data_IF_065088026714
#
_entry.id   IF_065088026714
#
_cell.length_a   1.000
_cell.length_b   1.000
_cell.length_c   1.000
_cell.angle_alpha   90.00
_cell.angle_beta   90.00
_cell.angle_gamma   90.00
#
_symmetry.space_group_name_H-M   'P 1'
#
loop_
_entity.id
_entity.type
_entity.pdbx_description
1 polymer ?
#
# COMPACT_ATOMS: atom_id res chain seq x y z
N UNK A 1 10.97 -17.34 -38.51
CA UNK A 1 10.92 -15.38 -38.31
C UNK A 1 12.10 -15.46 -37.07
N UNK A 2 12.98 -14.26 -36.64
CA UNK A 2 13.54 -13.78 -35.21
C UNK A 2 13.11 -13.16 -34.80
N UNK A 3 12.60 -13.06 -33.63
CA UNK A 3 11.52 -11.89 -32.64
C UNK A 3 13.12 -11.48 -31.54
N UNK A 4 13.22 -10.32 -31.57
CA UNK A 4 14.26 -10.12 -30.31
C UNK A 4 13.36 -9.31 -29.57
N UNK A 5 13.34 -9.37 -28.50
CA UNK A 5 13.15 -8.47 -27.62
C UNK A 5 13.81 -7.88 -26.33
N UNK A 6 13.94 -6.77 -26.00
CA UNK A 6 15.19 -6.04 -25.39
C UNK A 6 13.92 -5.65 -23.72
N UNK A 7 15.11 -6.11 -22.87
CA UNK A 7 14.45 -5.58 -21.91
C UNK A 7 15.53 -4.69 -21.00
N UNK A 8 15.55 -3.43 -20.28
CA UNK A 8 16.49 -2.69 -19.52
C UNK A 8 16.48 -2.91 -18.10
N UNK A 9 17.27 -2.32 -17.54
CA UNK A 9 17.81 -2.63 -16.41
C UNK A 9 16.57 -2.59 -14.88
N UNK A 10 15.83 -1.61 -15.45
CA UNK A 10 14.65 -0.93 -14.50
C UNK A 10 13.12 -1.83 -15.08
N UNK A 11 13.28 -2.47 -15.99
CA UNK A 11 12.52 -3.70 -16.22
C UNK A 11 12.04 -4.62 -16.20
N UNK A 12 10.95 -5.41 -15.95
CA UNK A 12 10.60 -6.99 -16.23
C UNK A 12 9.74 -6.98 -17.17
N UNK A 13 9.66 -8.36 -18.16
CA UNK A 13 8.96 -8.39 -19.03
C UNK A 13 8.60 -9.58 -18.86
N UNK A 14 7.16 -9.96 -19.37
CA UNK A 14 5.94 -11.23 -19.55
C UNK A 14 6.14 -11.74 -20.81
N UNK A 15 6.85 -12.79 -21.46
CA UNK A 15 6.84 -13.04 -22.47
C UNK A 15 5.76 -14.13 -22.47
N UNK A 16 4.84 -14.09 -23.35
CA UNK A 16 3.61 -15.29 -24.61
C UNK A 16 3.81 -15.80 -25.35
N UNK A 17 3.77 -17.02 -25.47
CA UNK A 17 4.20 -17.93 -27.03
C UNK A 17 2.68 -18.62 -26.83
N UNK A 18 2.46 -18.17 -28.13
CA UNK A 18 0.47 -18.31 -28.79
C UNK A 18 -0.07 -17.97 -27.56
N UNK A 19 -0.28 -17.01 -26.59
CA UNK A 19 -0.91 -16.21 -26.35
C UNK A 19 -1.22 -16.97 -24.88
N UNK A 20 -0.33 -17.87 -23.90
CA UNK A 20 -0.09 -18.21 -23.13
C UNK A 20 1.39 -18.02 -22.43
N UNK A 21 1.03 -18.05 -21.04
CA UNK A 21 2.31 -17.38 -20.62
C UNK A 21 3.49 -18.24 -20.53
N UNK A 22 4.55 -17.79 -20.80
CA UNK A 22 5.93 -18.60 -21.10
C UNK A 22 6.72 -18.32 -19.59
N UNK A 23 7.43 -16.90 -19.71
CA UNK A 23 8.42 -16.87 -18.74
C UNK A 23 8.13 -15.26 -18.17
N UNK A 24 9.35 -15.01 -17.41
CA UNK A 24 9.58 -13.63 -16.80
C UNK A 24 10.77 -13.33 -17.43
N UNK A 25 10.88 -11.83 -18.14
CA UNK A 25 12.13 -11.58 -18.85
C UNK A 25 12.55 -10.62 -17.48
N UNK A 26 14.13 -11.04 -17.54
CA UNK A 26 14.93 -10.49 -16.74
C UNK A 26 15.67 -9.34 -17.80
N UNK A 27 16.63 -8.46 -17.21
CA UNK A 27 17.15 -7.33 -17.90
C UNK A 27 18.49 -8.13 -18.69
N UNK A 28 18.22 -7.61 -20.06
CA UNK A 28 18.93 -8.52 -21.41
C UNK A 28 18.16 -8.49 -22.93
N UNK A 29 18.91 -8.98 -23.80
CA UNK A 29 18.43 -8.96 -24.71
C UNK A 29 18.13 -10.72 -25.06
N UNK A 30 16.52 -10.80 -25.54
CA UNK A 30 16.36 -12.15 -25.70
C UNK A 30 15.88 -12.50 -27.05
N UNK A 31 15.88 -13.51 -27.61
CA UNK A 31 16.20 -14.06 -29.13
C UNK A 31 14.71 -15.11 -28.84
N UNK A 32 14.26 -15.37 -29.89
CA UNK A 32 12.94 -16.13 -30.08
C UNK A 32 12.65 -16.43 -31.58
N UNK A 33 13.03 -18.02 -31.69
CA UNK A 33 12.61 -18.74 -33.15
C UNK A 33 11.24 -18.68 -33.49
N UNK A 34 10.90 -17.91 -34.00
CA UNK A 34 9.38 -18.18 -35.00
C UNK A 34 9.52 -18.95 -36.03
N UNK A 35 9.19 -20.29 -35.73
CA UNK A 35 8.66 -21.25 -36.74
C UNK A 35 7.24 -21.49 -36.47
N UNK A 36 6.23 -21.16 -36.74
CA UNK A 36 4.72 -21.03 -36.66
C UNK A 36 4.85 -20.80 -35.02
N UNK A 37 5.19 -20.25 -34.40
CA UNK A 37 4.94 -19.76 -32.94
C UNK A 37 4.94 -17.73 -32.74
N UNK A 38 3.95 -17.41 -32.44
CA UNK A 38 3.98 -15.61 -32.05
C UNK A 38 4.30 -15.81 -30.94
N UNK A 39 4.70 -14.56 -30.66
CA UNK A 39 5.78 -14.36 -29.11
C UNK A 39 5.11 -12.96 -28.77
N UNK A 40 4.61 -12.76 -27.71
CA UNK A 40 4.25 -10.96 -27.66
C UNK A 40 4.80 -11.26 -26.18
N UNK A 41 5.14 -9.66 -25.88
CA UNK A 41 5.37 -9.39 -24.50
C UNK A 41 5.11 -8.11 -23.60
N UNK A 42 4.82 -8.18 -22.69
CA UNK A 42 4.29 -6.99 -21.58
C UNK A 42 5.51 -6.66 -21.21
N UNK A 43 5.89 -4.89 -20.74
CA UNK A 43 6.65 -4.38 -19.67
C UNK A 43 6.19 -4.19 -18.51
N UNK A 44 7.09 -3.82 -17.84
CA UNK A 44 6.67 -3.34 -16.20
C UNK A 44 8.15 -2.75 -15.99
N UNK A 45 8.24 -1.70 -15.41
CA UNK A 45 8.59 -0.44 -14.70
C UNK A 45 8.98 -1.10 -13.04
N UNK A 46 10.02 -1.17 -12.76
CA UNK A 46 10.48 -2.05 -11.10
C UNK A 46 10.63 -0.97 -10.13
N UNK A 47 10.47 0.45 -10.91
CA UNK A 47 11.35 1.60 -9.92
C UNK A 47 9.86 2.29 -9.66
N UNK A 48 8.72 1.37 -9.49
CA UNK A 48 7.08 2.10 -9.16
C UNK A 48 7.45 2.05 -7.61
N UNK A 49 7.00 3.21 -6.77
CA UNK A 49 6.61 3.01 -5.48
C UNK A 49 5.39 2.33 -5.39
N UNK A 50 4.50 2.60 -5.52
CA UNK A 50 3.13 2.07 -5.13
C UNK A 50 3.01 0.35 -6.06
N UNK A 51 4.16 -0.21 -5.97
CA UNK A 51 3.71 -1.52 -7.03
C UNK A 51 2.58 -1.72 -7.90
N UNK A 52 2.50 -2.53 -8.48
CA UNK A 52 1.64 -3.58 -9.68
C UNK A 52 0.17 -3.49 -8.82
N UNK A 53 -1.05 -2.84 -9.29
CA UNK A 53 -2.02 -3.50 -8.64
C UNK A 53 -2.66 -4.92 -9.51
N UNK A 54 -2.32 -5.82 -9.05
CA UNK A 54 -2.81 -7.23 -9.26
C UNK A 54 -4.38 -7.28 -9.82
N UNK A 55 -4.92 -7.24 -11.25
CA UNK A 55 -5.98 -7.12 -11.99
C UNK A 55 -6.51 -8.97 -12.03
N UNK A 56 -7.37 -8.98 -12.22
CA UNK A 56 -7.93 -10.15 -12.48
C UNK A 56 -6.94 -11.10 -13.64
N UNK A 57 -6.62 -10.59 -14.37
CA UNK A 57 -5.46 -11.43 -15.62
C UNK A 57 -4.59 -11.55 -15.00
N UNK A 58 -3.46 -11.30 -14.33
CA UNK A 58 -2.45 -11.66 -13.46
C UNK A 58 -2.91 -12.09 -12.12
N UNK A 59 -3.87 -12.12 -11.61
CA UNK A 59 -4.22 -12.49 -10.71
C UNK A 59 -4.39 -14.27 -11.11
N UNK A 60 -5.04 -14.39 -12.37
CA UNK A 60 -5.30 -15.80 -13.09
C UNK A 60 -3.90 -16.19 -12.93
N UNK A 61 -2.75 -15.65 -14.05
CA UNK A 61 -1.53 -16.03 -14.29
C UNK A 61 -0.48 -16.85 -12.94
N UNK A 62 -0.82 -15.66 -11.62
CA UNK A 62 -0.07 -16.02 -11.05
C UNK A 62 -0.85 -17.60 -10.57
N UNK A 63 -2.08 -17.82 -10.24
CA UNK A 63 -2.47 -19.12 -9.58
C UNK A 63 -2.22 -20.36 -10.81
N UNK A 64 -1.99 -20.06 -12.24
CA UNK A 64 -1.56 -20.63 -12.87
C UNK A 64 -0.32 -21.35 -12.58
N UNK A 65 0.71 -20.39 -12.77
CA UNK A 65 2.28 -20.39 -13.34
C UNK A 65 2.98 -19.93 -11.47
N UNK A 66 2.47 -20.44 -10.31
CA UNK A 66 3.15 -19.74 -9.30
C UNK A 66 4.75 -20.13 -9.15
N UNK A 67 5.15 -21.17 -9.59
CA UNK A 67 6.76 -21.57 -9.37
C UNK A 67 7.29 -20.69 -10.16
N UNK A 68 6.89 -19.87 -11.14
CA UNK A 68 7.14 -19.21 -12.38
C UNK A 68 7.25 -17.98 -12.00
N UNK A 69 6.47 -17.14 -10.39
CA UNK A 69 6.44 -15.86 -10.62
C UNK A 69 6.37 -15.68 -8.77
N UNK A 70 6.97 -16.78 -8.14
CA UNK A 70 7.48 -16.60 -6.74
C UNK A 70 8.91 -15.88 -6.34
N UNK A 71 10.04 -16.25 -7.46
CA UNK A 71 11.16 -15.85 -7.49
C UNK A 71 11.45 -14.49 -7.89
N UNK A 72 10.67 -13.74 -8.35
CA UNK A 72 10.32 -12.32 -9.42
C UNK A 72 9.53 -11.55 -8.34
N UNK A 73 8.56 -11.96 -7.52
CA UNK A 73 7.40 -11.07 -7.31
C UNK A 73 7.47 -10.65 -5.62
N UNK A 74 6.97 -10.43 -4.59
CA UNK A 74 6.49 -10.28 -3.68
C UNK A 74 5.21 -9.53 -3.70
N UNK A 75 4.14 -10.33 -2.91
CA UNK A 75 2.74 -10.36 -3.23
C UNK A 75 2.54 -9.76 -1.84
N UNK A 76 1.72 -8.57 -1.89
CA UNK A 76 1.12 -7.90 -0.29
C UNK A 76 -0.41 -7.80 -0.63
N UNK A 77 -1.03 -8.43 0.23
CA UNK A 77 -2.07 -8.33 0.12
C UNK A 77 -3.12 -7.52 1.37
N UNK A 78 -3.90 -6.64 1.49
CA UNK A 78 -4.34 -5.96 2.81
C UNK A 78 -5.74 -6.49 2.91
N UNK A 79 -6.42 -6.19 3.93
CA UNK A 79 -8.14 -6.80 3.85
C UNK A 79 -8.76 -5.51 4.27
N UNK A 80 -9.74 -5.62 5.33
CA UNK A 80 -11.17 -4.92 5.13
C UNK A 80 -10.37 -3.73 6.38
N UNK A 81 -9.65 -4.18 7.26
CA UNK A 81 -9.34 -3.35 8.50
C UNK A 81 -7.86 -3.54 8.17
N UNK A 82 -6.67 -3.67 7.35
CA UNK A 82 -5.83 -3.85 7.18
C UNK A 82 -5.18 -2.47 6.50
N UNK A 83 -4.06 -1.96 6.57
CA UNK A 83 -3.26 -0.76 6.09
C UNK A 83 -1.81 -2.08 5.84
N UNK A 84 -1.21 -1.30 4.54
CA UNK A 84 0.23 -1.55 4.60
C UNK A 84 0.77 -0.40 4.58
N UNK A 85 1.83 -0.14 5.58
CA UNK A 85 2.71 0.35 5.64
C UNK A 85 3.88 0.68 4.82
N UNK A 86 3.94 1.30 3.52
CA UNK A 86 5.35 0.78 2.35
C UNK A 86 6.75 1.84 3.00
N UNK A 87 7.91 0.94 3.34
CA UNK A 87 8.92 1.96 3.75
C UNK A 87 10.33 1.06 2.49
N UNK A 88 10.83 2.17 2.43
CA UNK A 88 12.06 2.37 1.23
C UNK A 88 13.06 3.00 1.94
N UNK A 89 14.47 2.25 2.27
CA UNK A 89 15.64 2.63 3.37
C UNK A 89 14.83 3.97 4.41
N UNK A 90 13.91 3.07 5.17
CA UNK A 90 13.79 2.69 6.47
C UNK A 90 12.84 4.53 6.27
N UNK A 91 12.35 5.05 5.39
CA UNK A 91 11.47 5.76 5.65
C UNK A 91 10.11 5.65 5.05
N UNK A 92 9.12 5.85 5.88
CA UNK A 92 7.46 5.28 4.92
C UNK A 92 7.36 6.73 3.30
N UNK A 93 7.30 5.77 2.37
CA UNK A 93 6.64 6.15 1.38
C UNK A 93 5.53 6.01 0.60
N UNK A 94 4.45 5.17 1.07
CA UNK A 94 3.26 4.85 0.66
C UNK A 94 2.57 3.82 1.65
N UNK A 95 1.36 4.38 1.04
CA UNK A 95 0.67 2.95 2.16
C UNK A 95 -0.50 2.32 1.11
N UNK A 96 -0.48 1.37 0.63
CA UNK A 96 -1.47 0.21 0.83
C UNK A 96 -2.59 0.12 1.48
N UNK A 97 -3.84 0.52 1.00
CA UNK A 97 -4.91 1.09 1.81
C UNK A 97 -5.39 -0.54 1.70
N UNK A 98 -6.68 -0.24 2.42
CA UNK A 98 -8.13 -1.63 2.46
C UNK A 98 -8.21 -2.12 1.60
N UNK A 99 -8.04 -4.09 1.03
CA UNK A 99 -8.82 -4.35 0.00
C UNK A 99 -7.88 -3.97 -1.17
N UNK A 100 -6.51 -4.12 -1.08
CA UNK A 100 -5.54 -4.17 -1.95
C UNK A 100 -4.61 -5.82 -2.26
N UNK A 101 -4.61 -6.03 -3.43
CA UNK A 101 -3.70 -7.36 -4.04
C UNK A 101 -2.12 -6.44 -4.59
N UNK A 102 -1.17 -5.88 -4.04
CA UNK A 102 -0.08 -5.42 -5.10
C UNK A 102 1.29 -6.60 -4.88
N UNK A 103 1.69 -6.11 -6.44
CA UNK A 103 2.58 -7.11 -6.53
C UNK A 103 3.80 -6.15 -6.34
N UNK A 104 5.18 -6.36 -5.66
CA UNK A 104 6.73 -5.40 -6.12
C UNK A 104 7.43 -6.66 -6.94
N UNK A 105 8.44 -6.38 -7.92
CA UNK A 105 9.30 -7.08 -8.12
C UNK A 105 10.51 -6.86 -7.29
N UNK A 106 10.79 -8.05 -6.94
CA UNK A 106 12.11 -8.54 -5.96
C UNK A 106 13.27 -7.97 -6.63
N UNK A 107 14.23 -7.77 -5.82
CA UNK A 107 15.60 -7.14 -6.37
C UNK A 107 15.94 -5.58 -5.73
N UNK A 108 16.61 -4.82 -6.48
CA UNK A 108 16.81 -3.39 -6.31
C UNK A 108 15.70 -2.33 -6.14
N UNK A 109 15.40 -2.18 -4.76
CA UNK A 109 14.21 -0.80 -4.69
C UNK A 109 12.75 -1.89 -3.82
N UNK A 110 12.84 -2.94 -3.87
CA UNK A 110 11.99 -4.08 -3.34
C UNK A 110 11.48 -3.19 -1.77
N UNK A 111 10.52 -2.42 -1.61
CA UNK A 111 10.00 -2.09 0.12
C UNK A 111 10.10 -3.30 0.98
N UNK A 112 10.51 -2.51 2.43
CA UNK A 112 9.63 -3.58 3.23
C UNK A 112 8.11 -2.93 3.46
N UNK A 113 7.34 -3.86 3.93
CA UNK A 113 5.84 -3.34 4.08
C UNK A 113 5.43 -4.33 5.58
N UNK A 114 4.89 -2.91 5.97
CA UNK A 114 4.56 -3.67 7.60
C UNK A 114 2.94 -3.65 7.40
N UNK A 115 2.04 -4.57 7.56
CA UNK A 115 0.89 -4.70 7.57
C UNK A 115 0.14 -4.42 9.26
N UNK A 116 -0.83 -3.82 9.36
CA UNK A 116 -1.00 -3.19 10.51
C UNK A 116 -2.78 -2.98 10.29
N UNK A 117 -3.82 -4.02 11.41
CA UNK A 117 -4.48 -3.64 12.02
C UNK A 117 -5.00 -2.19 12.30
N UNK A 118 -5.84 -1.17 11.87
CA UNK A 118 -6.49 -0.26 11.79
C UNK A 118 -7.72 -0.22 12.93
N UNK A 119 -8.23 -1.25 12.81
CA UNK A 119 -9.34 -1.60 13.93
C UNK A 119 -8.95 -1.58 15.41
N UNK A 120 -7.82 -2.49 15.59
CA UNK A 120 -7.25 -2.81 16.87
C UNK A 120 -6.23 -1.62 17.16
N UNK A 121 -5.68 -1.02 16.58
CA UNK A 121 -4.66 -0.01 16.47
C UNK A 121 -5.25 1.32 16.19
N UNK A 122 -6.37 2.30 15.93
CA UNK A 122 -7.03 3.23 15.85
C UNK A 122 -6.16 4.55 15.80
N UNK A 123 -4.94 4.92 16.81
CA UNK A 123 -4.34 5.45 16.75
C UNK A 123 -2.89 5.56 15.87
N UNK A 124 -2.29 6.18 15.72
CA UNK A 124 -1.28 6.47 15.24
C UNK A 124 -0.10 7.57 16.23
N UNK A 125 1.11 7.13 17.07
CA UNK A 125 2.14 7.83 17.59
C UNK A 125 2.35 9.02 16.81
N UNK A 126 3.30 9.71 17.46
CA UNK A 126 3.36 10.90 16.95
C UNK A 126 4.58 10.95 15.58
N UNK A 127 5.15 10.20 15.48
CA UNK A 127 6.40 9.69 13.91
C UNK A 127 5.75 9.84 13.22
N UNK A 128 4.24 8.11 13.10
CA UNK A 128 3.99 7.84 12.05
C UNK A 128 3.00 8.83 11.50
N UNK A 129 2.61 9.56 12.58
CA UNK A 129 1.26 10.41 12.52
C UNK A 129 2.08 11.31 11.11
N UNK A 130 2.97 11.69 11.86
CA UNK A 130 3.58 13.14 11.16
C UNK A 130 4.52 12.36 9.81
N UNK A 131 5.14 11.37 9.62
CA UNK A 131 5.29 10.69 8.58
C UNK A 131 3.62 10.62 7.23
N UNK A 132 2.88 9.98 7.70
CA UNK A 132 2.05 9.83 6.39
C UNK A 132 1.47 10.82 6.53
N UNK A 133 1.17 11.91 7.43
CA UNK A 133 1.27 13.39 6.63
C UNK A 133 1.74 14.07 5.78
N UNK A 134 2.87 13.77 5.95
CA UNK A 134 4.09 13.86 4.53
C UNK A 134 3.40 13.57 2.93
N UNK A 135 2.65 12.59 3.29
CA UNK A 135 2.41 11.41 2.00
C UNK A 135 1.67 12.33 1.13
N UNK A 136 1.94 12.23 -0.24
CA UNK A 136 1.16 13.19 -0.83
C UNK A 136 -0.20 12.08 -1.19
N UNK A 137 -1.46 13.21 -1.61
CA UNK A 137 -2.87 12.48 -1.70
C UNK A 137 -3.22 11.52 -0.28
N UNK A 138 -2.67 12.12 1.04
CA UNK A 138 -3.04 11.14 1.96
C UNK A 138 -4.40 11.57 2.69
N UNK A 139 -5.47 10.66 2.60
CA UNK A 139 -6.87 10.61 2.92
C UNK A 139 -6.75 10.16 4.15
N UNK A 140 -6.55 8.99 4.39
CA UNK A 140 -6.34 7.72 5.50
C UNK A 140 -6.46 8.20 6.77
N UNK A 141 -5.75 9.67 7.35
CA UNK A 141 -5.79 10.09 8.73
C UNK A 141 -6.42 11.14 9.00
N UNK A 142 -6.46 11.18 9.93
CA UNK A 142 -7.21 12.85 10.87
C UNK A 142 -5.90 13.43 11.69
N UNK A 143 -5.64 14.03 11.69
CA UNK A 143 -5.47 15.00 12.58
C UNK A 143 -6.02 15.64 13.19
N UNK A 144 -5.62 15.65 14.83
CA UNK A 144 -6.89 16.17 15.77
C UNK A 144 -5.49 17.47 16.61
N UNK A 145 -5.81 18.92 16.29
CA UNK A 145 -5.21 19.19 17.63
C UNK A 145 -6.03 20.13 18.43
N UNK A 146 -5.90 19.85 19.64
CA UNK A 146 -6.66 20.36 21.25
C UNK A 146 -5.32 21.55 21.88
N UNK A 147 -6.34 22.48 21.85
CA UNK A 147 -5.30 23.97 22.66
C UNK A 147 -5.43 23.31 23.88
N UNK A 148 -4.77 24.45 24.52
CA UNK A 148 -4.29 24.42 25.78
C UNK A 148 -5.99 24.80 27.02
N UNK A 149 -6.85 25.39 26.24
CA UNK A 149 -8.07 25.48 26.75
C UNK A 149 -9.11 25.14 26.14
N UNK A 150 -8.59 23.89 25.55
CA UNK A 150 -9.84 22.97 24.61
C UNK A 150 -9.65 21.17 25.48
N UNK A 151 -10.91 20.15 25.92
CA UNK A 151 -10.81 19.44 25.71
C UNK A 151 -11.69 18.48 24.43
N UNK A 152 -11.00 17.44 24.07
CA UNK A 152 -12.18 16.75 22.79
C UNK A 152 -12.30 15.78 23.38
N UNK A 153 -13.47 15.16 23.53
CA UNK A 153 -14.22 14.36 23.42
C UNK A 153 -13.94 13.18 22.39
N UNK A 154 -13.92 11.80 22.52
CA UNK A 154 -13.76 10.65 21.83
C UNK A 154 -14.57 9.74 21.69
N UNK A 155 -15.27 9.76 21.15
CA UNK A 155 -16.31 8.96 20.88
C UNK A 155 -15.78 7.35 19.78
N UNK A 156 -16.59 6.66 19.99
CA UNK A 156 -16.25 5.22 18.53
C UNK A 156 -17.90 4.68 18.81
N UNK A 157 -18.87 4.80 17.55
CA UNK A 157 -19.83 4.12 17.46
C UNK A 157 -20.92 4.73 18.34
N UNK A 158 -20.93 6.68 18.81
CA UNK A 158 -21.45 6.87 20.03
C UNK A 158 -21.55 6.42 21.68
N UNK A 159 -20.44 5.72 21.68
CA UNK A 159 -20.18 5.25 22.76
C UNK A 159 -18.94 6.34 23.20
N UNK A 160 -18.80 7.05 24.71
CA UNK A 160 -17.52 7.39 24.63
C UNK A 160 -16.34 6.40 25.24
N UNK A 161 -14.90 6.96 24.99
CA UNK A 161 -13.66 6.43 24.53
C UNK A 161 -12.51 7.25 25.53
N UNK A 162 -12.68 8.21 25.16
CA UNK A 162 -11.46 9.24 25.85
C UNK A 162 -12.16 10.87 26.13
N UNK A 163 -11.07 11.58 27.00
CA UNK A 163 -11.34 12.91 26.22
C UNK A 163 -9.41 13.31 26.01
N UNK A 164 -9.37 14.14 25.17
CA UNK A 164 -7.86 14.33 24.83
C UNK A 164 -7.65 16.17 25.21
N UNK A 165 -6.32 15.84 26.02
CA UNK A 165 -5.85 16.93 26.92
C UNK A 165 -4.86 18.05 25.26
N UNK A 166 -4.66 18.97 25.63
CA UNK A 166 -3.83 19.90 24.73
C UNK A 166 -2.89 19.14 24.38
N UNK A 167 -2.67 18.98 22.69
CA UNK A 167 -1.45 17.92 22.10
C UNK A 167 -2.18 17.82 20.51
N UNK A 168 -1.78 16.87 19.50
CA UNK A 168 -1.48 16.76 18.81
C UNK A 168 -1.83 15.25 18.19
N UNK A 169 -2.97 14.64 17.66
CA UNK A 169 -3.33 13.33 17.42
C UNK A 169 -3.32 12.94 16.27
N UNK A 170 -3.12 11.27 15.76
CA UNK A 170 -3.55 11.06 14.72
C UNK A 170 -4.16 9.78 15.11
N UNK A 171 -5.42 9.69 14.32
CA UNK A 171 -6.18 8.54 14.48
C UNK A 171 -6.21 8.37 12.36
N UNK A 172 -6.54 7.00 12.54
CA UNK A 172 -7.17 6.42 11.21
C UNK A 172 -8.49 6.40 10.92
N UNK A 173 -8.63 7.23 9.74
CA UNK A 173 -9.99 7.33 9.56
C UNK A 173 -10.78 5.91 9.00
N UNK A 174 -11.92 5.73 9.64
CA UNK A 174 -12.42 4.08 9.56
C UNK A 174 -14.10 4.79 9.28
N UNK A 175 -14.52 4.14 8.34
CA UNK A 175 -15.40 4.64 7.90
C UNK A 175 -17.01 5.88 8.87
N UNK A 176 -16.98 5.07 10.37
CA UNK A 176 -17.59 5.76 11.29
C UNK A 176 -17.03 5.89 13.14
N UNK A 177 -16.28 5.57 13.08
CA UNK A 177 -15.39 5.43 14.30
C UNK A 177 -15.00 6.50 15.93
N UNK A 178 -14.95 7.61 14.77
CA UNK A 178 -14.10 8.54 15.96
C UNK A 178 -14.65 9.98 15.25
N UNK A 179 -15.57 10.50 16.27
CA UNK A 179 -16.32 11.64 16.44
C UNK A 179 -15.55 12.67 17.37
N UNK A 180 -14.51 14.04 17.11
CA UNK A 180 -14.27 14.75 17.95
C UNK A 180 -15.22 15.69 17.92
N UNK A 181 -15.41 16.50 19.46
CA UNK A 181 -16.51 17.35 19.78
C UNK A 181 -15.92 18.25 20.90
N UNK A 182 -15.71 19.52 20.62
CA UNK A 182 -15.12 20.31 21.71
C UNK A 182 -16.16 20.19 22.49
N UNK A 183 -15.62 20.06 23.78
CA UNK A 183 -15.96 20.50 25.12
C UNK A 183 -15.79 22.14 25.75
N UNK A 184 -16.12 22.63 25.86
CA UNK A 184 -16.17 23.95 26.56
C UNK A 184 -15.92 23.56 28.15
N UNK A 185 -14.70 23.99 28.47
CA UNK A 185 -14.61 23.47 30.27
C UNK A 185 -14.29 25.03 31.22
N UNK A 186 -15.10 25.76 30.53
CA UNK A 186 -15.04 27.35 31.08
C UNK A 186 -16.58 27.58 31.99
N UNK A 187 -17.21 26.12 31.97
CA UNK A 187 -18.86 26.27 32.46
C UNK A 187 -18.54 25.04 33.67
N UNK A 188 -17.76 24.18 34.07
CA UNK A 188 -17.49 23.19 35.17
C UNK A 188 -17.04 24.12 36.35
N UNK A 189 -17.53 24.65 36.41
CA UNK A 189 -17.10 25.21 37.87
C UNK A 189 -18.97 25.06 38.96
N UNK A 190 -18.91 23.84 39.35
CA UNK A 190 -19.41 24.08 41.08
C UNK A 190 -20.82 24.19 41.20
N UNK A 191 -21.75 23.26 40.93
CA UNK A 191 -22.84 23.12 41.73
C UNK A 191 -23.12 21.65 42.76
#
# INVERSE_FOLDING_TARGET
>A
MLINTTITDLQRGLLFCNGSFDKVLMPGKHRHFSLGKTYTHTRYDITTIQGVEIDKKMNQLLALYPERFEAHLEIIETKADEIGLVYQNNQLVHLIVENRKIAYWKGIGCPTVNIINIKENPTLDQELGEAVMRLPNISKVQRIQVLEEQKVLITRQGLFEDILDAGIYYFWKTDNQFKAMNIDTHTAKHH
#
